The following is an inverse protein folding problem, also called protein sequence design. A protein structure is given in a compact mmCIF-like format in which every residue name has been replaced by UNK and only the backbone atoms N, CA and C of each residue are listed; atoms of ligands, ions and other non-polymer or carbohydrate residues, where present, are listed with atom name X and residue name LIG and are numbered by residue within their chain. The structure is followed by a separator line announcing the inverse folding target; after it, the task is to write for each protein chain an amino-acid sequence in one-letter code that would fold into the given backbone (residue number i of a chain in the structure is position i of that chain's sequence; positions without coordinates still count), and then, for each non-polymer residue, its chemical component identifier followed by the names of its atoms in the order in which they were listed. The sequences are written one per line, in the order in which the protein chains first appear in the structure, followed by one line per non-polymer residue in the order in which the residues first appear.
data_IF_532132287691
#
_entry.id   IF_532132287691
#
_cell.length_a   1.000
_cell.length_b   1.000
_cell.length_c   1.000
_cell.angle_alpha   90.00
_cell.angle_beta   90.00
_cell.angle_gamma   90.00
#
_symmetry.space_group_name_H-M   'P 1'
#
loop_
_entity.id
_entity.type
_entity.pdbx_description
1 polymer ?
#
# COMPACT_ATOMS: atom_id res chain seq x y z
N UNK A 1 -25.15 25.10 29.21
CA UNK A 1 -23.88 24.64 29.59
C UNK A 1 -24.17 23.26 29.61
N UNK A 2 -25.13 22.08 30.53
CA UNK A 2 -25.04 20.73 31.07
C UNK A 2 -25.96 20.05 29.95
N UNK A 3 -26.64 20.81 28.93
CA UNK A 3 -27.03 19.96 27.52
C UNK A 3 -26.27 20.09 26.15
N UNK A 4 -25.15 20.99 26.32
CA UNK A 4 -24.14 21.04 25.21
C UNK A 4 -23.01 20.12 25.66
N UNK A 5 -22.85 20.07 27.14
CA UNK A 5 -22.13 18.45 26.98
C UNK A 5 -22.60 17.53 26.98
N UNK A 6 -23.69 17.06 27.12
CA UNK A 6 -24.45 15.94 26.94
C UNK A 6 -24.40 15.57 25.62
N UNK A 7 -24.99 16.60 24.43
CA UNK A 7 -25.26 16.61 23.30
C UNK A 7 -23.27 16.39 22.91
N UNK A 8 -22.47 16.85 22.79
CA UNK A 8 -20.90 16.74 22.50
C UNK A 8 -20.42 15.13 24.00
N UNK A 9 -21.07 14.88 24.43
CA UNK A 9 -20.46 13.21 25.06
C UNK A 9 -21.33 12.67 24.04
N UNK A 10 -22.66 12.40 23.22
CA UNK A 10 -23.38 11.39 22.72
C UNK A 10 -22.45 11.51 21.76
N UNK A 11 -22.40 12.60 20.68
CA UNK A 11 -22.10 12.86 19.38
C UNK A 11 -20.52 12.25 19.32
N UNK A 12 -19.53 12.56 20.57
CA UNK A 12 -18.13 11.63 20.95
C UNK A 12 -18.73 10.28 20.65
N UNK A 13 -19.48 9.45 21.53
CA UNK A 13 -19.89 7.75 21.73
C UNK A 13 -20.26 7.49 20.14
N UNK A 14 -20.62 8.02 19.79
CA UNK A 14 -21.58 7.80 18.31
C UNK A 14 -20.64 8.00 17.38
N UNK A 15 -19.37 8.81 17.17
CA UNK A 15 -18.06 8.82 16.20
C UNK A 15 -17.33 7.69 16.47
N UNK A 16 -17.31 7.32 17.98
CA UNK A 16 -16.60 6.04 18.45
C UNK A 16 -17.14 5.23 17.93
N UNK A 17 -18.29 4.81 18.05
CA UNK A 17 -19.14 3.62 17.74
C UNK A 17 -18.60 3.26 15.96
N UNK A 18 -19.06 4.54 15.48
CA UNK A 18 -19.16 4.52 14.19
C UNK A 18 -17.26 4.49 13.41
N UNK A 19 -16.79 4.30 14.08
CA UNK A 19 -15.49 4.25 13.46
C UNK A 19 -15.36 3.01 13.74
N UNK A 20 -15.06 2.24 15.08
CA UNK A 20 -15.20 0.78 14.97
C UNK A 20 -16.56 0.17 14.41
N UNK A 21 -17.64 0.18 13.86
CA UNK A 21 -18.35 -0.11 13.09
C UNK A 21 -17.50 -0.19 11.77
N UNK A 22 -16.90 0.64 11.42
CA UNK A 22 -16.35 1.15 9.74
C UNK A 22 -14.64 -0.16 9.75
N UNK A 23 -14.26 -0.27 10.89
CA UNK A 23 -13.39 -0.98 11.25
C UNK A 23 -13.54 -2.33 10.87
N UNK A 24 -14.93 -2.83 11.95
CA UNK A 24 -15.45 -3.95 11.78
C UNK A 24 -15.64 -4.94 10.41
N UNK A 25 -16.63 -3.55 9.60
CA UNK A 25 -16.97 -3.90 8.29
C UNK A 25 -15.68 -4.20 6.78
N UNK A 26 -14.46 -3.55 7.61
CA UNK A 26 -13.36 -4.12 6.69
C UNK A 26 -12.77 -5.30 7.18
N UNK A 27 -13.47 -6.10 8.15
CA UNK A 27 -12.69 -6.95 8.57
C UNK A 27 -13.09 -8.45 7.58
N UNK A 28 -13.96 -8.24 6.62
CA UNK A 28 -14.24 -9.57 6.47
C UNK A 28 -13.97 -9.32 4.29
N UNK A 29 -12.89 -8.12 4.53
CA UNK A 29 -12.69 -8.56 2.75
C UNK A 29 -10.96 -8.96 2.87
N UNK A 30 -11.15 -10.38 2.43
CA UNK A 30 -9.25 -10.71 2.07
C UNK A 30 -8.41 -9.86 2.01
N UNK A 31 -7.94 -8.84 2.40
CA UNK A 31 -7.45 -7.59 1.66
C UNK A 31 -5.88 -8.41 2.02
N UNK A 32 -4.83 -8.82 0.78
CA UNK A 32 -4.21 -9.96 -0.21
C UNK A 32 -2.72 -9.53 0.94
N UNK A 33 -3.07 -7.89 0.93
CA UNK A 33 -2.00 -6.72 1.72
C UNK A 33 -2.51 -6.47 2.75
N UNK A 34 -1.45 -5.61 3.72
CA UNK A 34 -1.49 -4.93 4.99
C UNK A 34 -1.80 -3.91 4.42
N UNK A 35 -2.23 -3.02 5.66
CA UNK A 35 -2.75 -1.76 5.04
C UNK A 35 -1.25 -0.79 6.10
N UNK A 36 -1.57 0.75 5.59
CA UNK A 36 0.03 1.31 6.35
C UNK A 36 -0.03 1.48 7.54
N UNK A 37 -1.23 1.10 8.10
CA UNK A 37 -1.55 0.89 9.81
C UNK A 37 -0.81 0.12 10.45
N UNK A 38 -0.69 -1.12 9.77
CA UNK A 38 -0.32 -2.49 10.18
C UNK A 38 0.49 -2.59 10.06
N UNK A 39 1.58 -1.95 8.45
CA UNK A 39 3.05 -2.05 8.23
C UNK A 39 3.51 -0.96 9.40
N UNK A 40 3.24 0.00 9.64
CA UNK A 40 4.06 1.21 10.61
C UNK A 40 4.27 0.55 11.80
N UNK A 41 3.60 -0.96 11.98
CA UNK A 41 4.02 -1.52 13.57
C UNK A 41 4.71 -2.56 13.23
N UNK A 42 4.83 -2.59 12.08
CA UNK A 42 6.41 -3.90 11.93
C UNK A 42 7.46 -2.93 12.51
N UNK A 43 8.70 -3.78 12.90
CA UNK A 43 10.31 -3.28 13.52
C UNK A 43 11.17 -4.36 12.38
N UNK A 44 11.98 -3.48 12.41
CA UNK A 44 13.23 -3.84 11.86
C UNK A 44 13.20 -4.55 10.40
N UNK A 45 13.86 -5.50 10.26
CA UNK A 45 14.25 -6.33 9.56
C UNK A 45 12.55 -6.92 8.48
N UNK A 46 11.64 -6.83 9.32
CA UNK A 46 10.11 -7.26 9.30
C UNK A 46 9.34 -6.15 7.94
N UNK A 47 10.00 -5.29 7.98
CA UNK A 47 9.87 -4.10 7.16
C UNK A 47 10.02 -4.74 6.09
N UNK A 48 11.59 -4.45 6.07
CA UNK A 48 12.62 -5.37 4.72
C UNK A 48 12.00 -6.46 3.94
N UNK A 49 11.39 -7.41 4.72
CA UNK A 49 11.07 -8.63 3.89
C UNK A 49 9.56 -8.17 3.60
N UNK A 50 8.56 -7.63 4.25
CA UNK A 50 7.61 -7.05 3.78
C UNK A 50 7.24 -6.81 2.29
N UNK A 51 7.95 -5.40 1.84
CA UNK A 51 8.58 -5.02 0.97
C UNK A 51 9.12 -5.41 -0.15
N UNK A 52 10.09 -6.80 0.54
CA UNK A 52 10.68 -7.51 -0.90
C UNK A 52 9.82 -8.24 -1.16
N UNK A 53 8.90 -9.18 -0.69
CA UNK A 53 7.64 -9.64 -1.00
C UNK A 53 6.84 -9.19 -1.91
N UNK A 54 6.37 -7.63 -1.71
CA UNK A 54 5.94 -6.89 -2.39
C UNK A 54 6.44 -6.45 -3.79
N UNK A 55 7.92 -6.33 -3.74
CA UNK A 55 8.94 -6.26 -5.19
C UNK A 55 8.58 -7.80 -5.99
N UNK A 56 9.28 -8.87 -5.25
CA UNK A 56 9.28 -10.12 -5.49
C UNK A 56 7.87 -10.27 -6.85
N UNK A 57 6.56 -10.26 -6.06
CA UNK A 57 5.38 -10.30 -6.49
C UNK A 57 5.06 -9.38 -7.49
N UNK A 58 5.42 -8.54 -7.51
CA UNK A 58 5.11 -7.83 -8.32
C UNK A 58 6.15 -8.03 -9.75
N UNK A 59 7.65 -8.69 -9.84
CA UNK A 59 8.37 -8.95 -10.76
C UNK A 59 7.42 -10.68 -11.39
N UNK A 60 6.99 -11.02 -10.37
CA UNK A 60 6.75 -12.49 -11.01
C UNK A 60 5.28 -12.33 -11.59
N UNK A 61 4.49 -11.59 -11.09
CA UNK A 61 3.27 -11.19 -11.91
C UNK A 61 3.82 -10.14 -13.26
N UNK A 62 4.63 -9.51 -13.18
CA UNK A 62 4.97 -8.72 -14.48
C UNK A 62 5.21 -10.20 -15.53
N UNK A 63 5.88 -11.15 -15.34
CA UNK A 63 6.64 -12.20 -16.25
C UNK A 63 5.54 -12.98 -16.63
N UNK A 64 4.66 -13.19 -15.44
CA UNK A 64 3.31 -13.87 -15.91
C UNK A 64 2.53 -13.61 -17.20
N UNK A 65 2.33 -11.83 -16.90
CA UNK A 65 1.93 -11.20 -17.52
C UNK A 65 2.04 -11.32 -18.76
N UNK A 66 3.18 -11.02 -19.32
CA UNK A 66 4.34 -10.83 -20.63
C UNK A 66 4.08 -12.20 -21.26
N UNK A 67 4.42 -13.50 -20.30
CA UNK A 67 4.16 -15.10 -21.03
C UNK A 67 2.47 -15.07 -21.62
N UNK A 68 1.53 -14.66 -20.61
CA UNK A 68 -0.04 -14.81 -21.43
C UNK A 68 0.10 -13.48 -22.32
N UNK A 69 0.35 -12.54 -22.77
CA UNK A 69 0.49 -11.33 -23.85
C UNK A 69 0.69 -11.87 -24.52
N UNK A 70 2.34 -12.69 -24.96
CA UNK A 70 2.84 -13.34 -26.45
C UNK A 70 1.54 -14.93 -26.77
N UNK A 71 0.64 -15.58 -25.76
CA UNK A 71 0.18 -16.06 -25.85
C UNK A 71 -1.31 -15.81 -26.61
N UNK A 72 -1.59 -14.56 -26.01
CA UNK A 72 -2.85 -14.11 -25.90
C UNK A 72 -2.96 -12.78 -26.51
N UNK A 73 -3.49 -12.22 -27.81
CA UNK A 73 -4.04 -11.03 -28.08
C UNK A 73 -4.76 -10.76 -26.88
N UNK A 74 -4.78 -9.74 -25.81
CA UNK A 74 -5.36 -8.81 -24.76
C UNK A 74 -5.60 -7.16 -25.75
N UNK A 75 -7.24 -7.54 -25.59
CA UNK A 75 -7.86 -6.41 -26.30
C UNK A 75 -7.09 -4.55 -25.63
N UNK A 76 -6.39 -5.30 -24.49
CA UNK A 76 -5.82 -3.41 -23.73
C UNK A 76 -4.48 -3.76 -23.67
N UNK A 77 -3.43 -2.35 -23.98
CA UNK A 77 -2.19 -2.12 -23.97
C UNK A 77 -1.29 -2.36 -22.79
N UNK A 78 -1.31 -4.08 -23.03
CA UNK A 78 -0.36 -4.76 -22.02
C UNK A 78 0.71 -3.87 -21.40
N UNK A 79 1.48 -3.26 -22.36
CA UNK A 79 2.71 -2.00 -22.17
C UNK A 79 2.50 -1.56 -21.30
N UNK A 80 1.40 -0.72 -20.55
CA UNK A 80 1.21 -0.08 -19.96
C UNK A 80 0.83 -0.41 -18.37
N UNK A 81 0.14 -1.59 -18.45
CA UNK A 81 0.19 -2.15 -17.38
C UNK A 81 1.06 -3.15 -16.89
N UNK A 82 2.40 -3.46 -17.95
CA UNK A 82 3.60 -4.10 -17.66
C UNK A 82 4.76 -2.83 -17.16
N UNK A 83 4.40 -1.81 -17.30
CA UNK A 83 5.65 -0.44 -17.30
C UNK A 83 5.37 -0.18 -16.03
N UNK A 84 3.84 -0.43 -15.66
CA UNK A 84 3.18 0.22 -13.98
C UNK A 84 3.84 -0.41 -12.90
N UNK A 85 3.78 -2.04 -13.70
CA UNK A 85 4.36 -3.19 -12.13
C UNK A 85 6.05 -3.36 -12.51
N UNK A 86 6.70 -2.71 -13.33
CA UNK A 86 8.33 -3.27 -12.97
C UNK A 86 9.01 -2.41 -11.80
N UNK A 87 9.17 -3.21 -10.21
CA UNK A 87 10.56 -3.02 -10.13
C UNK A 87 11.78 -3.25 -10.17
N UNK A 88 11.72 -3.34 -11.52
CA UNK A 88 13.06 -3.32 -11.90
C UNK A 88 14.40 -2.52 -12.00
N UNK A 89 13.57 -1.00 -11.96
CA UNK A 89 14.08 -0.11 -11.52
C UNK A 89 14.87 -0.07 -10.38
N UNK A 90 14.35 -0.84 -9.04
CA UNK A 90 15.00 -0.55 -8.18
C UNK A 90 16.40 -1.14 -7.94
N UNK A 91 16.39 -2.29 -8.73
CA UNK A 91 17.99 -3.18 -9.25
C UNK A 91 18.54 -2.13 -10.36
N UNK A 92 17.78 -1.36 -11.29
CA UNK A 92 18.88 -0.30 -12.13
C UNK A 92 19.57 0.98 -11.22
N UNK A 93 18.60 1.12 -9.93
CA UNK A 93 19.29 2.23 -9.30
C UNK A 93 19.86 1.81 -7.96
N UNK A 94 20.45 0.53 -8.36
CA UNK A 94 21.11 -0.24 -7.11
C UNK A 94 21.06 -0.22 -5.98
N UNK A 95 19.72 0.26 -5.60
CA UNK A 95 19.02 0.13 -4.36
C UNK A 95 18.89 -0.86 -3.56
N UNK A 96 19.55 -0.97 -2.27
CA UNK A 96 19.69 -1.65 -1.21
C UNK A 96 17.89 -1.74 -0.80
N UNK A 97 17.59 -2.93 -0.03
CA UNK A 97 16.32 -3.16 0.66
C UNK A 97 15.81 -2.20 1.79
N UNK A 98 17.08 -1.84 2.20
CA UNK A 98 16.71 -0.95 3.97
C UNK A 98 16.92 0.78 3.01
N UNK A 99 17.51 1.09 2.27
CA UNK A 99 17.38 2.68 1.19
C UNK A 99 15.89 2.55 0.76
N UNK A 100 15.14 1.43 0.18
CA UNK A 100 13.67 1.23 -0.36
C UNK A 100 12.36 1.27 0.85
N UNK A 101 12.95 0.72 1.91
CA UNK A 101 12.61 0.79 3.74
C UNK A 101 12.31 2.60 3.65
N UNK A 102 13.17 3.24 3.74
CA UNK A 102 13.94 4.76 4.73
C UNK A 102 13.06 5.75 3.18
N UNK A 103 12.55 5.02 1.51
CA UNK A 103 12.21 5.60 0.82
C UNK A 103 10.60 5.82 1.38
N UNK A 104 10.24 4.57 1.19
CA UNK A 104 8.93 4.00 1.66
C UNK A 104 8.14 4.47 3.11
N UNK A 105 9.00 4.44 4.57
CA UNK A 105 8.54 4.98 4.84
C UNK A 105 9.06 6.53 5.01
N UNK A 106 9.31 7.10 4.81
CA UNK A 106 9.53 8.59 4.30
C UNK A 106 8.27 9.01 3.46
N UNK A 107 7.86 8.38 2.62
CA UNK A 107 6.01 8.50 2.02
C UNK A 107 5.36 8.64 2.67
N UNK A 108 5.54 7.76 3.89
CA UNK A 108 3.80 7.29 4.74
C UNK A 108 3.99 8.41 5.39
N UNK A 109 5.55 8.96 5.84
CA UNK A 109 5.37 10.07 7.10
C UNK A 109 4.97 11.38 6.52
N UNK A 110 5.42 11.19 5.39
CA UNK A 110 4.36 12.57 4.29
C UNK A 110 3.04 12.60 4.23
N UNK A 111 2.19 11.43 4.45
CA UNK A 111 1.15 11.20 3.98
C UNK A 111 -0.33 10.51 4.47
N UNK A 112 -0.02 10.55 6.62
CA UNK A 112 -0.76 9.75 7.86
C UNK A 112 -2.01 9.50 7.00
N UNK A 113 -2.96 10.55 7.00
CA UNK A 113 -4.23 10.16 6.37
C UNK A 113 -4.70 8.97 5.41
N UNK A 114 -3.47 8.91 4.76
CA UNK A 114 -3.41 7.53 3.81
C UNK A 114 -3.05 5.85 4.82
N UNK A 115 -2.68 5.99 5.56
CA UNK A 115 -1.82 4.92 6.42
C UNK A 115 -3.49 3.94 6.32
N UNK A 116 -4.77 3.96 6.32
CA UNK A 116 -5.91 3.33 6.14
C UNK A 116 -5.95 2.18 4.84
N UNK A 117 -5.22 2.86 3.67
CA UNK A 117 -5.28 2.20 1.96
C UNK A 117 -4.10 1.12 2.33
N UNK A 118 -4.22 -0.09 1.46
CA UNK A 118 -3.43 -1.11 1.26
C UNK A 118 -1.77 -0.34 0.49
N UNK A 119 -0.88 -1.25 1.10
CA UNK A 119 0.30 -1.14 1.37
C UNK A 119 0.95 -1.00 -0.16
N UNK A 120 0.45 -2.74 -0.65
CA UNK A 120 0.66 -2.65 -2.33
C UNK A 120 0.16 -1.26 -3.57
N UNK A 121 -0.77 -0.57 -2.78
CA UNK A 121 -1.18 0.71 -3.87
C UNK A 121 -0.01 1.88 -3.45
N UNK A 122 -0.02 1.91 -1.98
CA UNK A 122 0.36 3.20 -1.55
C UNK A 122 2.34 3.44 -2.01
N UNK A 123 2.69 1.56 -1.91
CA UNK A 123 4.20 1.79 -2.47
C UNK A 123 4.04 2.03 -4.00
N UNK A 124 3.18 1.37 -5.23
CA UNK A 124 3.21 2.34 -6.38
C UNK A 124 2.82 3.36 -6.28
N UNK A 125 2.37 3.82 -5.35
CA UNK A 125 2.22 5.66 -5.57
C UNK A 125 3.65 6.20 -5.04
N UNK A 126 4.00 5.63 -4.01
CA UNK A 126 5.54 5.80 -4.02
C UNK A 126 6.98 6.23 -4.78
N UNK A 127 6.89 4.95 -5.52
CA UNK A 127 7.64 4.55 -6.48
C UNK A 127 7.08 5.82 -7.82
N UNK A 128 6.16 6.12 -8.04
CA UNK A 128 5.90 6.81 -8.99
C UNK A 128 5.72 8.89 -8.30
N UNK A 129 5.86 9.06 -7.43
CA UNK A 129 5.99 10.27 -6.22
C UNK A 129 7.62 10.61 -6.64
N UNK A 130 8.37 9.81 -6.42
CA UNK A 130 9.67 9.67 -6.41
C UNK A 130 10.50 9.25 -7.72
N UNK A 131 9.47 9.02 -8.61
CA UNK A 131 10.17 8.84 -9.93
C UNK A 131 11.66 7.69 -10.15
N UNK A 132 10.85 6.90 -9.07
CA UNK A 132 11.53 5.17 -9.37
C UNK A 132 10.93 4.12 -10.35
N UNK A 133 10.81 4.96 -11.37
CA UNK A 133 10.54 4.61 -12.72
C UNK A 133 11.29 5.38 -14.16
#
# INVERSE_FOLDING_TARGET
MKKIILILSVSLILLLLFVSYCELEQEEKVVAFQNGNAYMKLEGVARAYYLQGLIDGMSYMKTDLWNLSEEHSFGFPLEIVLATMSADHFAEKNMDIFQIVTIFNKFLEECPERWHCTVSSLFIECIKKFELW
#
